data_IF_639303246000
#
_entry.id   IF_639303246000
#
_cell.length_a   1.000
_cell.length_b   1.000
_cell.length_c   1.000
_cell.angle_alpha   90.00
_cell.angle_beta   90.00
_cell.angle_gamma   90.00
#
_symmetry.space_group_name_H-M   'P 1'
#
loop_
_entity.id
_entity.type
_entity.pdbx_description
1 polymer ?
#
# COMPACT_ATOMS: atom_id res chain seq x y z
N UNK A 1 -11.06 18.54 9.04
CA UNK A 1 -11.56 17.36 8.20
C UNK A 1 -11.40 15.84 8.88
N UNK A 2 -12.39 15.20 8.56
CA UNK A 2 -12.46 13.47 9.26
C UNK A 2 -10.98 13.40 8.13
N UNK A 3 -10.24 12.08 9.34
CA UNK A 3 -8.95 11.73 8.56
C UNK A 3 -9.94 10.40 8.26
N UNK A 4 -9.36 10.47 6.83
CA UNK A 4 -9.93 9.25 5.76
C UNK A 4 -8.77 8.30 5.10
N UNK A 5 -7.00 8.59 5.32
CA UNK A 5 -6.41 8.34 5.04
C UNK A 5 -5.58 7.66 6.29
N UNK A 6 -5.67 6.15 6.52
CA UNK A 6 -4.92 5.55 7.47
C UNK A 6 -3.18 5.02 6.76
N UNK A 7 -2.27 5.78 7.86
CA UNK A 7 -0.63 5.47 7.35
C UNK A 7 -0.35 4.18 8.05
N UNK A 8 0.00 3.27 7.49
CA UNK A 8 0.81 2.16 8.58
C UNK A 8 2.43 2.50 8.09
N UNK A 9 3.28 2.39 9.69
CA UNK A 9 4.29 2.13 9.10
C UNK A 9 5.20 1.53 10.25
N UNK A 10 6.08 0.95 10.51
CA UNK A 10 6.89 -0.29 11.09
C UNK A 10 8.20 -0.52 10.71
N UNK A 11 8.71 -1.26 11.69
CA UNK A 11 9.89 -1.83 11.03
C UNK A 11 9.62 -3.18 9.95
N UNK A 12 10.68 -3.56 9.10
CA UNK A 12 10.74 -4.42 8.09
C UNK A 12 10.17 -5.68 8.40
N UNK A 13 9.26 -6.80 8.06
CA UNK A 13 8.71 -7.80 8.84
C UNK A 13 7.99 -7.65 10.36
N UNK A 14 7.64 -6.49 10.83
CA UNK A 14 6.50 -6.50 11.62
C UNK A 14 5.31 -6.71 11.44
N UNK A 15 5.24 -7.28 10.58
CA UNK A 15 3.62 -7.98 9.48
C UNK A 15 2.56 -6.71 8.76
N UNK A 16 3.20 -5.00 8.38
CA UNK A 16 2.71 -4.37 7.59
C UNK A 16 1.62 -4.76 6.42
N UNK A 17 2.12 -5.56 5.62
CA UNK A 17 1.33 -6.58 4.55
C UNK A 17 -0.09 -7.21 5.07
N UNK A 18 0.54 -7.82 6.41
CA UNK A 18 -0.43 -8.76 7.00
C UNK A 18 -1.95 -8.13 7.47
N UNK A 19 -1.32 -6.80 8.22
CA UNK A 19 -2.43 -5.79 8.82
C UNK A 19 -3.26 -5.20 6.98
N UNK A 20 -3.25 -5.46 6.17
CA UNK A 20 -3.54 -4.62 5.23
C UNK A 20 -4.30 -5.62 4.78
N UNK A 21 -4.01 -6.98 4.33
CA UNK A 21 -4.43 -8.26 4.42
C UNK A 21 -5.79 -8.05 5.46
N UNK A 22 -5.75 -7.86 6.66
CA UNK A 22 -6.21 -8.42 7.60
C UNK A 22 -7.78 -7.16 7.69
N UNK A 23 -7.35 -5.69 6.96
CA UNK A 23 -8.02 -4.90 7.05
C UNK A 23 -8.98 -4.99 5.79
N UNK A 24 -8.56 -5.72 4.78
CA UNK A 24 -9.11 -5.60 3.10
C UNK A 24 -10.23 -7.18 3.62
N UNK A 25 -9.85 -8.12 4.17
CA UNK A 25 -10.90 -9.16 4.36
C UNK A 25 -11.84 -8.72 5.53
N UNK A 26 -11.58 -8.15 6.37
CA UNK A 26 -12.80 -7.41 7.08
C UNK A 26 -13.54 -6.73 6.96
N UNK A 27 -13.07 -5.95 5.62
CA UNK A 27 -14.30 -5.11 4.99
C UNK A 27 -14.60 -5.93 4.06
N UNK A 28 -14.17 -6.69 2.80
CA UNK A 28 -14.84 -7.60 2.00
C UNK A 28 -16.20 -8.46 2.74
N UNK A 29 -15.86 -9.24 4.02
CA UNK A 29 -16.82 -9.79 4.77
C UNK A 29 -17.81 -8.63 5.40
N UNK A 30 -18.02 -7.49 5.08
CA UNK A 30 -18.88 -6.83 5.26
C UNK A 30 -19.75 -6.31 4.12
N UNK A 31 -19.46 -6.79 2.84
CA UNK A 31 -19.60 -6.24 1.63
C UNK A 31 -19.04 -5.46 0.70
N UNK A 32 -18.34 -4.81 1.64
CA UNK A 32 -17.40 -3.64 1.02
C UNK A 32 -16.91 -4.13 -0.63
N UNK A 33 -16.14 -3.33 -1.49
CA UNK A 33 -15.42 -3.34 -2.80
C UNK A 33 -13.88 -2.86 -1.89
N UNK A 34 -13.04 -3.63 -1.74
CA UNK A 34 -11.69 -3.37 -1.25
C UNK A 34 -10.89 -3.11 -2.68
N UNK A 35 -10.45 -2.35 -3.15
CA UNK A 35 -9.16 -2.19 -4.47
C UNK A 35 -8.17 -1.66 -4.01
N UNK A 36 -7.03 -2.05 -4.92
CA UNK A 36 -6.00 -1.41 -5.09
C UNK A 36 -4.54 -1.94 -4.99
N UNK A 37 -3.11 -1.94 -4.72
CA UNK A 37 -2.43 -2.42 -5.25
C UNK A 37 -2.01 -3.05 -3.67
N UNK A 38 -1.62 -4.40 -3.47
CA UNK A 38 -0.54 -5.25 -3.02
C UNK A 38 0.68 -5.55 -2.81
N UNK A 39 1.69 -5.66 -2.30
CA UNK A 39 2.83 -6.16 -2.55
C UNK A 39 3.36 -7.92 -1.59
N UNK A 40 3.91 -8.86 -2.39
CA UNK A 40 4.24 -9.69 -1.23
C UNK A 40 5.86 -10.40 -2.14
N UNK A 41 6.66 -10.58 -1.04
CA UNK A 41 7.63 -11.27 -0.78
C UNK A 41 7.25 -12.80 -2.07
N UNK A 42 8.41 -12.93 -2.47
CA UNK A 42 8.97 -14.17 -3.51
C UNK A 42 10.53 -14.96 -2.87
N UNK A 43 10.19 -15.99 -2.42
CA UNK A 43 10.99 -16.49 -1.86
C UNK A 43 11.57 -17.78 -3.12
N UNK A 44 12.85 -18.41 -3.20
CA UNK A 44 13.33 -19.36 -3.42
C UNK A 44 14.55 -20.44 -2.25
N UNK A 45 14.55 -21.57 -2.47
CA UNK A 45 15.44 -22.20 -1.14
C UNK A 45 15.83 -21.41 -0.15
N UNK A 46 14.54 -20.77 0.79
CA UNK A 46 14.57 -20.10 1.65
C UNK A 46 14.97 -18.33 1.61
N UNK A 47 15.29 -17.99 0.66
CA UNK A 47 16.16 -16.76 0.13
C UNK A 47 14.99 -15.92 -0.82
N UNK A 48 14.62 -14.83 -0.51
CA UNK A 48 14.81 -14.19 -0.96
C UNK A 48 14.62 -13.32 -2.23
N UNK A 49 14.02 -13.55 -3.38
CA UNK A 49 14.35 -13.41 -5.02
C UNK A 49 13.76 -12.04 -5.05
N UNK A 50 12.61 -11.12 -4.95
CA UNK A 50 11.77 -10.26 -5.49
C UNK A 50 10.75 -10.32 -4.53
N UNK A 51 10.31 -9.29 -5.12
CA UNK A 51 8.56 -8.76 -4.79
C UNK A 51 7.62 -8.87 -5.87
N UNK A 52 6.34 -9.07 -5.78
CA UNK A 52 5.44 -9.27 -6.74
C UNK A 52 4.27 -7.81 -6.20
N UNK A 53 3.48 -7.15 -7.47
CA UNK A 53 2.59 -6.23 -7.31
C UNK A 53 1.52 -7.47 -7.47
N UNK A 54 0.26 -7.00 -6.75
CA UNK A 54 -1.11 -7.67 -6.99
C UNK A 54 -2.67 -6.29 -7.26
N UNK A 55 -3.22 -6.59 -8.44
CA UNK A 55 -4.33 -5.84 -8.11
C UNK A 55 -5.01 -6.58 -7.24
N UNK A 56 -5.87 -5.67 -6.56
CA UNK A 56 -6.83 -6.40 -5.57
C UNK A 56 -8.15 -6.52 -6.28
N UNK A 57 -8.26 -5.85 -7.15
CA UNK A 57 -10.01 -5.80 -8.11
C UNK A 57 -9.81 -6.98 -8.82
N UNK A 58 -8.58 -7.20 -9.97
CA UNK A 58 -8.32 -7.93 -10.47
C UNK A 58 -8.10 -8.61 -11.04
N UNK A 59 -6.89 -9.05 -9.88
CA UNK A 59 -6.16 -10.42 -9.98
C UNK A 59 -4.62 -9.81 -10.30
N UNK A 60 -4.41 -8.95 -11.41
CA UNK A 60 -3.44 -8.89 -12.61
C UNK A 60 -2.18 -8.77 -11.27
N UNK A 61 -1.17 -9.25 -11.70
CA UNK A 61 -0.13 -9.47 -11.32
C UNK A 61 0.97 -9.53 -11.85
N UNK A 62 2.04 -9.07 -11.17
CA UNK A 62 3.48 -8.73 -11.67
C UNK A 62 5.04 -8.50 -10.74
N UNK A 63 6.02 -8.88 -11.69
CA UNK A 63 7.17 -8.38 -10.74
C UNK A 63 7.29 -6.95 -10.17
N UNK A 64 7.28 -6.51 -8.95
CA UNK A 64 8.05 -5.37 -8.78
C UNK A 64 9.31 -4.96 -8.92
N UNK A 65 10.16 -6.25 -8.37
CA UNK A 65 11.27 -6.56 -8.29
C UNK A 65 12.05 -7.89 -8.00
N UNK A 66 12.80 -7.96 -8.65
CA UNK A 66 13.70 -9.41 -8.75
C UNK A 66 15.40 -9.03 -8.56
N UNK A 67 16.34 -10.05 -8.16
CA UNK A 67 17.46 -10.05 -8.11
C UNK A 67 18.29 -10.29 -9.49
N UNK A 68 17.62 -11.16 -10.60
CA UNK A 68 17.58 -11.18 -11.67
C UNK A 68 17.53 -10.61 -12.79
N UNK A 69 16.83 -8.99 -12.77
CA UNK A 69 16.77 -8.06 -13.76
C UNK A 69 17.73 -7.57 -14.00
N UNK A 70 17.94 -6.74 -14.90
CA UNK A 70 19.20 -6.16 -15.79
C UNK A 70 19.32 -4.60 -15.84
N UNK A 71 18.25 -4.17 -15.95
CA UNK A 71 17.75 -2.97 -15.93
C UNK A 71 16.50 -2.03 -15.21
N UNK A 72 16.73 -0.94 -14.68
CA UNK A 72 15.33 -0.15 -13.93
C UNK A 72 16.73 -0.02 -12.46
N UNK A 73 15.51 1.04 -11.73
CA UNK A 73 16.59 1.79 -10.68
C UNK A 73 17.21 0.46 -9.55
N UNK A 74 17.93 0.36 -8.60
CA UNK A 74 18.46 -0.38 -7.78
C UNK A 74 18.06 -0.37 -6.47
N UNK A 75 17.52 -0.89 -5.38
CA UNK A 75 17.52 -0.63 -4.14
C UNK A 75 18.03 -2.10 -3.42
N UNK A 76 19.07 -1.76 -3.11
CA UNK A 76 20.22 -3.16 -2.68
C UNK A 76 20.61 -4.03 -3.74
N UNK A 77 20.23 -5.35 -3.52
CA UNK A 77 20.37 -6.26 -4.77
C UNK A 77 19.20 -6.36 -5.32
N UNK A 78 18.15 -5.61 -5.64
CA UNK A 78 16.99 -5.98 -6.22
C UNK A 78 16.93 -4.58 -6.88
N UNK A 79 16.58 -5.31 -8.27
CA UNK A 79 16.61 -4.48 -9.48
C UNK A 79 14.73 -4.14 -10.07
N UNK A 80 14.55 -3.13 -9.74
CA UNK A 80 13.02 -2.19 -10.04
C UNK A 80 12.18 -2.74 -11.58
N UNK A 81 11.30 -3.34 -11.84
CA UNK A 81 10.52 -3.28 -12.80
C UNK A 81 9.35 -2.45 -13.23
N UNK A 82 9.95 -0.79 -13.45
CA UNK A 82 8.95 0.04 -13.51
C UNK A 82 7.88 -0.46 -14.53
N UNK A 83 7.92 -0.94 -15.50
CA UNK A 83 6.79 -1.52 -16.16
C UNK A 83 5.85 -2.28 -15.31
N UNK A 84 6.11 -2.99 -14.72
CA UNK A 84 4.64 -3.80 -14.00
C UNK A 84 4.39 -2.82 -13.02
N UNK A 85 5.13 -2.27 -12.16
CA UNK A 85 4.35 -1.62 -11.13
C UNK A 85 3.71 -0.52 -11.75
N UNK A 86 3.92 0.17 -13.09
CA UNK A 86 3.17 0.87 -13.97
C UNK A 86 1.98 0.33 -14.04
N UNK A 87 1.62 -0.65 -14.83
CA UNK A 87 0.97 -1.68 -15.75
C UNK A 87 -0.24 -1.96 -14.89
N UNK A 88 0.60 -2.26 -13.72
CA UNK A 88 -0.52 -3.24 -12.21
C UNK A 88 -1.04 -2.62 -11.36
N UNK A 89 0.22 -2.22 -10.91
CA UNK A 89 0.55 -1.09 -9.24
C UNK A 89 -0.76 -0.07 -9.48
N UNK A 90 0.19 0.55 -10.79
CA UNK A 90 -0.64 1.72 -10.53
C UNK A 90 -2.24 1.94 -11.13
N UNK A 91 -1.91 0.94 -12.05
CA UNK A 91 -3.54 1.32 -12.68
C UNK A 91 -4.89 0.30 -11.76
N UNK A 92 -3.98 -0.67 -10.57
CA UNK A 92 -5.14 -0.71 -9.52
C UNK A 92 -5.24 -0.21 -8.65
N UNK A 93 -4.68 0.80 -8.42
CA UNK A 93 -4.53 2.18 -7.38
C UNK A 93 -6.14 2.91 -8.33
N UNK A 94 -5.61 3.51 -9.37
CA UNK A 94 -6.14 4.14 -10.39
C UNK A 94 -7.80 3.83 -10.28
N UNK A 95 -7.83 2.16 -11.02
CA UNK A 95 -9.03 1.27 -10.50
C UNK A 95 -10.21 1.39 -9.09
N UNK A 96 -9.08 1.67 -8.05
CA UNK A 96 -9.36 1.37 -7.02
C UNK A 96 -10.64 3.05 -6.75
N UNK A 97 -9.76 3.53 -7.05
CA UNK A 97 -10.03 5.22 -7.06
C UNK A 97 -11.27 5.54 -7.73
N UNK A 98 -11.83 4.67 -8.42
CA UNK A 98 -12.82 5.16 -9.27
C UNK A 98 -14.06 4.02 -8.95
N UNK A 99 -13.68 2.66 -8.75
CA UNK A 99 -14.52 1.73 -8.74
C UNK A 99 -14.91 1.17 -7.07
N UNK A 100 -13.76 1.52 -6.48
CA UNK A 100 -13.69 0.39 -4.90
C UNK A 100 -14.62 1.25 -3.88
N UNK A 101 -14.80 1.26 -2.47
CA UNK A 101 -15.32 1.73 -1.51
C UNK A 101 -14.09 2.19 -0.68
N UNK A 102 -13.15 1.25 -0.73
CA UNK A 102 -12.08 1.11 0.05
C UNK A 102 -10.72 1.45 -0.84
N UNK A 103 -9.17 2.32 -0.84
CA UNK A 103 -8.24 2.06 -1.47
C UNK A 103 -7.20 1.61 -0.55
N UNK A 104 -6.49 0.28 -1.13
CA UNK A 104 -5.59 -0.49 -0.42
C UNK A 104 -4.18 -0.01 -0.99
N UNK A 105 -3.05 0.24 -0.37
CA UNK A 105 -1.62 0.68 -1.39
C UNK A 105 -0.31 -0.40 0.13
N UNK A 106 -0.09 -1.00 -0.30
CA UNK A 106 0.83 -1.68 -0.06
C UNK A 106 2.34 -1.90 -1.06
N UNK A 107 3.17 -0.69 -0.99
CA UNK A 107 3.95 -0.10 0.15
C UNK A 107 4.24 1.06 -0.82
N UNK A 108 3.94 2.41 -0.01
CA UNK A 108 4.76 3.42 -0.59
C UNK A 108 6.14 3.65 0.41
N UNK A 109 7.58 2.77 -0.70
CA UNK A 109 8.10 2.83 -0.50
C UNK A 109 9.22 3.15 -1.01
N UNK A 110 10.75 2.54 -0.87
CA UNK A 110 12.48 2.78 -2.25
C UNK A 110 12.15 2.79 -2.71
N UNK A 111 10.91 1.87 -3.44
CA UNK A 111 11.03 1.15 -4.46
C UNK A 111 10.04 1.20 -5.34
N UNK A 112 8.74 1.73 -5.03
CA UNK A 112 8.09 2.26 -5.56
C UNK A 112 8.00 3.67 -6.20
N UNK A 113 8.63 4.67 -5.53
CA UNK A 113 8.50 6.11 -5.53
C UNK A 113 9.92 6.30 -6.87
N UNK A 114 10.41 5.58 -7.42
CA UNK A 114 11.19 5.79 -8.42
C UNK A 114 10.36 5.93 -9.60
N UNK A 115 8.94 5.52 -9.20
CA UNK A 115 7.80 5.51 -10.48
C UNK A 115 7.28 7.50 -10.17
N UNK A 116 6.90 8.08 -11.03
CA UNK A 116 6.31 9.17 -11.32
C UNK A 116 4.82 9.31 -11.17
N UNK A 117 4.34 8.37 -12.03
CA UNK A 117 2.62 7.73 -11.92
C UNK A 117 2.63 7.18 -10.98
N UNK A 118 3.47 6.28 -10.10
CA UNK A 118 2.81 5.86 -9.07
C UNK A 118 2.12 6.78 -7.86
N UNK A 119 3.70 7.83 -7.65
CA UNK A 119 3.26 8.95 -6.96
C UNK A 119 2.18 9.91 -7.45
N UNK A 120 1.98 9.68 -8.40
CA UNK A 120 0.65 10.45 -9.02
C UNK A 120 -0.63 9.70 -8.67
N UNK A 121 -0.52 8.23 -8.38
CA UNK A 121 -1.91 7.56 -8.31
C UNK A 121 -2.15 7.60 -7.01
N UNK A 122 -0.49 7.78 -5.94
CA UNK A 122 -0.93 7.83 -4.62
C UNK A 122 -1.69 8.92 -4.25
N UNK A 123 -1.69 10.47 -4.70
CA UNK A 123 -1.92 11.42 -4.66
C UNK A 123 -3.35 11.70 -5.21
N UNK A 124 -3.97 11.17 -5.99
CA UNK A 124 -5.46 10.68 -6.60
C UNK A 124 -5.81 10.02 -5.74
N UNK A 125 -5.49 8.97 -5.33
CA UNK A 125 -6.15 7.91 -4.16
C UNK A 125 -6.49 8.73 -2.76
N UNK A 126 -5.36 9.59 -2.05
CA UNK A 126 -5.73 10.33 -0.96
C UNK A 126 -6.56 11.44 -1.61
N UNK A 127 -6.77 12.42 -2.81
CA UNK A 127 -7.59 12.94 -2.85
C UNK A 127 -9.15 12.91 -3.13
N UNK A 128 -8.99 11.45 -3.07
CA UNK A 128 -10.38 10.57 -4.15
C UNK A 128 -11.86 11.40 -2.79
N UNK A 129 -11.46 11.61 -1.91
CA UNK A 129 -12.55 11.75 -1.01
C UNK A 129 -12.93 9.89 -0.39
N UNK A 130 -12.42 9.33 -0.58
CA UNK A 130 -12.69 7.56 -0.24
C UNK A 130 -11.69 7.06 0.78
N UNK A 131 -12.02 6.36 2.16
CA UNK A 131 -10.93 5.81 2.88
C UNK A 131 -10.15 5.31 2.33
N UNK A 132 -8.91 5.79 2.45
CA UNK A 132 -7.62 4.91 2.03
C UNK A 132 -6.92 4.18 3.45
N UNK A 133 -5.98 3.04 2.77
CA UNK A 133 -5.31 2.53 4.24
C UNK A 133 -3.80 2.41 3.24
N UNK A 134 -2.85 2.67 3.13
CA UNK A 134 -1.63 2.53 2.83
C UNK A 134 -0.39 2.00 4.26
N UNK A 135 0.41 1.41 3.70
CA UNK A 135 1.71 1.39 4.11
C UNK A 135 2.50 2.04 4.01
N UNK A 136 3.72 2.44 4.55
CA UNK A 136 4.61 3.42 4.08
C UNK A 136 5.94 3.28 5.13
N UNK A 137 6.93 3.22 4.12
CA UNK A 137 8.44 2.85 4.92
C UNK A 137 9.17 3.70 6.18
N UNK A 138 9.54 3.18 6.65
CA UNK A 138 9.80 3.58 7.98
C UNK A 138 10.44 4.53 8.00
N UNK A 139 11.57 4.74 7.03
CA UNK A 139 12.33 5.93 6.20
C UNK A 139 11.86 6.69 5.30
N UNK A 140 10.12 6.73 4.91
CA UNK A 140 9.34 7.73 4.21
C UNK A 140 9.77 9.10 4.76
N UNK A 141 10.70 9.49 5.89
CA UNK A 141 11.11 11.17 5.62
C UNK A 141 12.11 11.43 5.09
N UNK A 142 13.02 10.36 4.90
CA UNK A 142 14.05 10.22 3.25
C UNK A 142 13.60 10.91 2.10
N UNK A 143 12.63 10.72 1.97
CA UNK A 143 12.17 11.10 0.27
C UNK A 143 11.03 12.27 0.73
N UNK A 144 11.18 13.31 -0.24
CA UNK A 144 10.22 14.54 0.25
C UNK A 144 8.72 13.99 -0.24
N UNK A 145 8.32 13.29 -1.55
CA UNK A 145 7.52 12.87 -1.45
C UNK A 145 6.40 11.84 -0.12
N UNK A 146 7.07 10.64 -0.27
CA UNK A 146 7.09 10.48 1.12
C UNK A 146 6.64 11.32 2.83
N UNK A 147 7.31 12.09 2.60
CA UNK A 147 7.25 13.02 4.02
C UNK A 147 6.30 14.00 3.58
N UNK A 148 5.66 14.22 2.67
CA UNK A 148 4.53 15.02 2.41
C UNK A 148 3.23 14.18 2.60
N UNK A 149 3.02 13.22 2.21
CA UNK A 149 2.22 12.20 2.60
C UNK A 149 2.02 11.83 3.87
N UNK A 150 3.10 11.95 4.60
CA UNK A 150 3.07 11.67 6.31
C UNK A 150 2.62 12.78 6.58
N UNK A 151 2.70 14.21 6.16
CA UNK A 151 2.27 15.46 7.28
C UNK A 151 0.88 15.64 6.61
N UNK A 152 0.38 15.13 5.90
CA UNK A 152 -0.98 15.65 5.49
C UNK A 152 -1.90 15.89 6.68
N UNK A 153 -2.87 16.79 6.82
CA UNK A 153 -3.92 17.23 8.10
C UNK A 153 -4.92 15.50 8.04
N UNK A 154 -4.98 14.85 7.03
CA UNK A 154 -6.24 14.08 6.50
C UNK A 154 -5.97 13.10 6.89
N UNK A 155 -4.39 12.74 7.15
CA UNK A 155 -3.81 11.25 7.24
C UNK A 155 -3.87 11.03 8.80
N UNK A 156 -4.14 9.62 9.44
CA UNK A 156 -3.86 8.98 10.67
C UNK A 156 -2.21 8.10 10.77
N UNK A 157 -1.52 8.29 11.16
CA UNK A 157 -0.26 7.13 11.42
C UNK A 157 -0.14 6.30 12.68
N UNK A 158 -0.06 5.21 12.22
CA UNK A 158 0.00 4.01 13.07
C UNK A 158 1.71 3.55 13.15
N UNK A 159 2.40 3.10 14.10
CA UNK A 159 3.63 2.84 14.08
C UNK A 159 2.87 1.36 14.95
N UNK A 160 3.16 0.23 14.11
CA UNK A 160 3.52 -1.17 14.38
C UNK A 160 4.49 -1.87 15.29
N UNK A 161 4.20 -2.36 16.24
CA UNK A 161 5.10 -3.02 17.33
C UNK A 161 4.79 -4.78 17.84
N UNK A 162 5.49 -5.62 18.52
CA UNK A 162 4.65 -6.77 17.98
C UNK A 162 3.53 -5.93 19.26
N UNK A 163 3.69 -5.71 19.88
CA UNK A 163 2.39 -5.38 20.74
C UNK A 163 1.06 -4.97 20.48
N UNK A 164 1.00 -4.51 19.23
CA UNK A 164 -0.25 -3.42 18.56
C UNK A 164 -0.24 -4.42 17.07
N UNK A 165 0.50 -5.51 16.76
CA UNK A 165 0.10 -5.38 15.18
C UNK A 165 -0.99 -6.32 15.01
N UNK A 166 -1.80 -6.69 16.25
CA UNK A 166 -2.94 -7.73 15.89
C UNK A 166 -4.29 -6.71 16.07
N UNK A 167 -4.27 -5.60 17.01
CA UNK A 167 -5.10 -4.39 17.34
C UNK A 167 -5.39 -3.48 16.37
N UNK A 168 -4.30 -3.22 15.85
CA UNK A 168 -4.78 -1.86 15.22
C UNK A 168 -5.06 -1.61 13.85
N UNK A 169 -4.95 -2.95 13.18
CA UNK A 169 -6.10 -3.46 11.84
C UNK A 169 -7.73 -3.26 12.20
N UNK A 170 -7.76 -3.56 13.61
CA UNK A 170 -8.94 -3.96 14.32
C UNK A 170 -9.23 -2.72 14.27
N UNK A 171 -8.50 -1.80 14.67
CA UNK A 171 -9.05 0.04 14.96
C UNK A 171 -9.02 0.91 13.40
N UNK A 172 -8.30 0.37 12.66
CA UNK A 172 -8.46 1.26 11.29
C UNK A 172 -9.78 0.46 10.83
N UNK A 173 -9.95 -0.82 10.71
CA UNK A 173 -11.50 -1.27 10.07
C UNK A 173 -12.65 -0.55 10.71
N UNK A 174 -12.55 -0.50 11.69
CA UNK A 174 -13.98 0.59 12.79
C UNK A 174 -13.62 1.88 12.68
N UNK A 175 -12.47 2.46 12.51
CA UNK A 175 -12.80 4.31 11.60
C UNK A 175 -13.05 3.72 10.31
N UNK A 176 -12.64 3.60 9.32
CA UNK A 176 -13.63 2.85 8.34
C UNK A 176 -14.81 2.83 7.82
N UNK A 177 -15.00 1.83 8.62
CA UNK A 177 -16.46 1.17 9.04
C UNK A 177 -17.13 2.75 9.15
N UNK A 178 -16.81 3.42 9.83
CA UNK A 178 -17.80 4.84 10.57
C UNK A 178 -17.84 5.73 9.01
N UNK A 179 -17.08 5.64 8.78
CA UNK A 179 -16.52 6.80 7.43
C UNK A 179 -17.80 6.34 6.25
N UNK A 180 -18.02 4.74 6.38
CA UNK A 180 -18.62 4.47 4.88
C UNK A 180 -19.97 4.39 5.18
N UNK A 181 -20.20 4.11 6.41
CA UNK A 181 -21.89 4.34 7.03
C UNK A 181 -22.36 5.82 7.13
N UNK A 182 -21.39 6.77 6.70
CA UNK A 182 -21.55 8.96 6.97
C UNK A 182 -22.06 8.98 5.70
N UNK A 183 -21.21 8.10 4.82
CA UNK A 183 -21.37 8.74 3.17
C UNK A 183 -22.74 8.23 2.63
#
# INVERSE_FOLDING_TARGET
>A
MYRKCFLITGRPGIGKTTAIHKIADMLSKRGYVVGGMVTFEVRERGRRIGFKVRDLLEGREGWLAHVGFRSGPRVGKYIVNLSDLNEIGVQAILSAVERADVVCIDEIGPMELYSREFKNAVLRAFDSGKPVVATIHIRADRDPFARSIKRREDVELYVLSLENRNRVPVQIFEKILVLLTRG
#
